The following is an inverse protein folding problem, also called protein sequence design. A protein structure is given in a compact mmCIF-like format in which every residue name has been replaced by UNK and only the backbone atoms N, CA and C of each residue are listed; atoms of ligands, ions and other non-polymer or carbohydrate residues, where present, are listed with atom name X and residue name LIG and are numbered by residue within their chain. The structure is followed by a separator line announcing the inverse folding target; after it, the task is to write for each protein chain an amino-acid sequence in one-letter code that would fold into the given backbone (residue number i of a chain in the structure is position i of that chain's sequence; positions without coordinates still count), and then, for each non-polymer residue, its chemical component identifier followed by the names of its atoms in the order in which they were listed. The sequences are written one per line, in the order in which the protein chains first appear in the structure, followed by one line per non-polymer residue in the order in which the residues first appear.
data_IF_468165567075
#
_entry.id   IF_468165567075
#
_cell.length_a   1.000
_cell.length_b   1.000
_cell.length_c   1.000
_cell.angle_alpha   90.00
_cell.angle_beta   90.00
_cell.angle_gamma   90.00
#
_symmetry.space_group_name_H-M   'P 1'
#
loop_
_entity.id
_entity.type
_entity.pdbx_description
1 polymer ?
#
# COMPACT_ATOMS: atom_id res chain seq x y z
N UNK A 1 -1.78 34.70 -27.18
CA UNK A 1 -1.70 34.67 -25.58
C UNK A 1 -1.35 36.05 -24.87
N UNK A 2 -2.54 36.33 -24.06
CA UNK A 2 -1.99 37.12 -22.86
C UNK A 2 -1.04 37.26 -21.69
N UNK A 3 0.20 37.82 -21.53
CA UNK A 3 0.94 37.58 -20.55
C UNK A 3 0.47 36.58 -19.51
N UNK A 4 -1.03 37.19 -18.70
CA UNK A 4 -1.90 36.19 -17.80
C UNK A 4 -1.98 34.81 -18.54
N UNK A 5 -2.36 34.92 -19.14
CA UNK A 5 -2.56 33.33 -19.62
C UNK A 5 -1.24 32.50 -19.59
N UNK A 6 -0.04 32.91 -20.16
CA UNK A 6 1.92 32.29 -20.03
C UNK A 6 2.44 32.05 -18.66
N UNK A 7 1.83 33.26 -17.81
CA UNK A 7 2.45 32.77 -16.14
C UNK A 7 1.18 31.80 -15.39
N UNK A 8 0.00 31.66 -16.04
CA UNK A 8 -0.95 30.54 -15.74
C UNK A 8 -0.46 29.07 -15.67
N UNK A 9 -0.79 29.12 -16.83
CA UNK A 9 0.52 27.66 -17.25
C UNK A 9 1.70 27.49 -16.94
N UNK A 10 2.40 28.51 -16.48
CA UNK A 10 3.76 28.24 -15.77
C UNK A 10 4.14 27.84 -14.60
N UNK A 11 2.61 28.18 -13.67
CA UNK A 11 2.71 28.11 -12.77
C UNK A 11 1.78 26.43 -12.58
N UNK A 12 1.16 26.52 -13.58
CA UNK A 12 0.11 24.93 -13.49
C UNK A 12 1.66 23.89 -13.64
N UNK A 13 1.98 24.15 -14.79
CA UNK A 13 3.25 23.40 -15.52
C UNK A 13 3.83 22.70 -13.70
N UNK A 14 4.40 23.97 -13.04
CA UNK A 14 5.05 24.19 -12.24
C UNK A 14 5.06 22.40 -11.59
N UNK A 15 3.65 23.24 -10.89
CA UNK A 15 2.99 22.51 -9.73
C UNK A 15 2.71 21.33 -9.76
N UNK A 16 2.44 20.85 -11.33
CA UNK A 16 2.02 19.25 -12.21
C UNK A 16 3.31 18.82 -12.00
N UNK A 17 4.95 19.40 -12.16
CA UNK A 17 5.86 18.71 -11.78
C UNK A 17 6.26 18.42 -10.50
N UNK A 18 5.86 19.65 -9.97
CA UNK A 18 5.92 19.16 -8.03
C UNK A 18 4.85 18.26 -7.70
N UNK A 19 3.55 17.64 -8.39
CA UNK A 19 2.95 16.90 -7.68
C UNK A 19 3.68 15.36 -8.12
N UNK A 20 3.87 15.55 -9.35
CA UNK A 20 4.26 14.04 -9.93
C UNK A 20 5.63 13.30 -8.99
N UNK A 21 6.77 14.68 -8.60
CA UNK A 21 7.62 14.01 -8.04
C UNK A 21 7.17 13.51 -6.79
N UNK A 22 6.35 14.36 -5.68
CA UNK A 22 5.57 14.17 -4.74
C UNK A 22 5.08 12.79 -4.97
N UNK A 23 3.92 12.65 -5.84
CA UNK A 23 3.34 10.92 -5.89
C UNK A 23 4.50 10.26 -6.09
N UNK A 24 5.42 10.36 -6.82
CA UNK A 24 6.46 9.15 -7.40
C UNK A 24 7.19 8.92 -5.44
N UNK A 25 7.82 10.11 -4.62
CA UNK A 25 8.22 9.86 -3.35
C UNK A 25 7.51 9.11 -2.95
N UNK A 26 6.18 9.35 -2.78
CA UNK A 26 5.31 8.66 -1.52
C UNK A 26 5.12 7.14 -2.07
N UNK A 27 5.18 6.45 -3.67
CA UNK A 27 4.64 5.65 -4.26
C UNK A 27 6.35 4.76 -3.74
N UNK A 28 7.27 5.51 -3.77
CA UNK A 28 8.68 4.42 -3.42
C UNK A 28 8.86 3.98 -1.69
N UNK A 29 8.55 5.62 -1.10
CA UNK A 29 8.66 5.10 0.26
C UNK A 29 7.75 4.35 1.03
N UNK A 30 6.82 4.32 0.51
CA UNK A 30 5.54 3.21 0.88
C UNK A 30 5.41 2.02 0.63
N UNK A 31 6.02 1.48 -1.11
CA UNK A 31 6.59 0.41 -0.76
C UNK A 31 7.61 -0.51 -0.05
N UNK A 32 8.93 0.42 -0.09
CA UNK A 32 9.48 0.12 1.13
C UNK A 32 9.52 0.32 2.28
N UNK A 33 8.41 0.52 3.09
CA UNK A 33 7.60 0.73 4.46
C UNK A 33 7.45 -0.91 4.91
N UNK A 34 6.27 -1.18 3.15
CA UNK A 34 5.26 -1.97 3.09
C UNK A 34 6.24 -3.41 3.07
N UNK A 35 7.08 -3.42 2.34
CA UNK A 35 8.15 -4.47 2.45
C UNK A 35 8.62 -4.97 3.47
N UNK A 36 9.24 -4.11 4.14
CA UNK A 36 9.71 -3.73 5.67
C UNK A 36 8.74 -4.59 6.75
N UNK A 37 7.51 -3.95 6.55
CA UNK A 37 6.37 -4.29 7.23
C UNK A 37 5.99 -6.28 7.22
N UNK A 38 5.85 -6.30 5.77
CA UNK A 38 5.58 -7.84 5.42
C UNK A 38 6.58 -8.89 5.74
N UNK A 39 8.40 -8.10 5.41
CA UNK A 39 9.19 -9.32 5.87
C UNK A 39 9.35 -9.58 7.41
N UNK A 40 8.96 -8.30 8.26
CA UNK A 40 9.30 -8.66 9.91
C UNK A 40 7.69 -9.13 10.26
N UNK A 41 6.84 -8.78 9.73
CA UNK A 41 5.67 -10.17 10.00
C UNK A 41 6.02 -11.41 9.80
N UNK A 42 6.18 -11.62 8.52
CA UNK A 42 7.36 -13.62 8.26
C UNK A 42 7.81 -13.85 9.12
N UNK A 43 9.02 -12.91 9.16
CA UNK A 43 9.85 -13.61 10.20
C UNK A 43 9.28 -14.09 11.56
N UNK A 44 8.41 -13.16 12.09
CA UNK A 44 7.25 -13.28 13.53
C UNK A 44 6.74 -14.60 13.47
N UNK A 45 6.07 -14.44 12.36
CA UNK A 45 5.21 -15.69 11.85
C UNK A 45 6.41 -17.02 11.94
N UNK A 46 7.37 -17.25 11.38
CA UNK A 46 8.17 -18.04 11.41
C UNK A 46 8.99 -18.67 12.69
N UNK A 47 9.38 -17.82 13.18
CA UNK A 47 9.61 -17.92 14.48
C UNK A 47 8.69 -18.40 15.43
N UNK A 48 7.59 -17.59 15.57
CA UNK A 48 6.02 -18.04 16.34
C UNK A 48 5.62 -20.10 15.55
N UNK A 49 5.64 -20.53 15.06
CA UNK A 49 5.73 -21.34 14.40
C UNK A 49 6.80 -22.52 14.68
N UNK A 50 7.71 -22.13 14.29
CA UNK A 50 8.57 -23.02 14.63
C UNK A 50 8.43 -23.14 16.27
N UNK A 51 8.55 -22.07 17.03
CA UNK A 51 8.67 -22.46 18.27
C UNK A 51 7.23 -23.59 19.05
N UNK A 52 5.86 -23.16 18.06
CA UNK A 52 5.00 -24.25 18.37
C UNK A 52 5.27 -25.74 17.58
N UNK A 53 5.59 -26.14 16.79
CA UNK A 53 5.92 -27.02 16.13
C UNK A 53 7.08 -27.77 17.38
N UNK A 54 7.86 -27.18 17.85
CA UNK A 54 9.27 -27.67 18.63
C UNK A 54 8.63 -27.86 20.02
N UNK A 55 7.76 -26.85 20.29
CA UNK A 55 6.63 -27.31 21.75
C UNK A 55 5.57 -28.58 22.07
N UNK A 56 5.16 -28.73 20.71
CA UNK A 56 3.98 -30.06 20.37
C UNK A 56 4.20 -30.14 18.95
N UNK A 57 4.71 -31.42 18.83
CA UNK A 57 4.47 -32.28 17.62
C UNK A 57 3.27 -32.20 16.91
N UNK A 58 2.65 -31.93 17.68
CA UNK A 58 1.29 -32.72 16.99
C UNK A 58 0.14 -31.33 16.84
N UNK A 59 0.98 -30.21 16.69
CA UNK A 59 0.68 -28.94 16.67
C UNK A 59 -0.63 -29.12 15.58
N UNK A 60 -0.37 -29.57 14.50
CA UNK A 60 -0.58 -29.82 13.14
C UNK A 60 -1.65 -30.81 12.96
N UNK A 61 -2.20 -31.33 14.01
CA UNK A 61 -3.56 -31.90 14.47
C UNK A 61 -4.37 -31.43 14.85
N UNK A 62 -5.01 -29.93 14.24
CA UNK A 62 -5.86 -28.87 14.13
C UNK A 62 -7.48 -29.30 14.18
N UNK A 63 -7.70 -30.17 14.02
CA UNK A 63 -9.20 -31.01 14.07
C UNK A 63 -9.30 -30.94 15.43
N UNK A 64 -9.11 -31.13 16.41
CA UNK A 64 -9.70 -31.20 17.90
C UNK A 64 -10.14 -29.61 18.23
N UNK A 65 -11.60 -29.77 18.72
CA UNK A 65 -12.43 -28.72 19.36
C UNK A 65 -11.71 -27.89 20.50
N UNK A 66 -10.58 -28.51 21.10
CA UNK A 66 -9.93 -28.02 21.83
C UNK A 66 -8.84 -27.53 22.67
N UNK A 67 -8.09 -26.82 21.37
CA UNK A 67 -6.90 -25.84 21.59
C UNK A 67 -7.16 -24.94 21.32
N UNK A 68 -6.77 -24.15 22.19
CA UNK A 68 -7.04 -22.56 22.43
C UNK A 68 -5.85 -22.03 21.65
N UNK A 69 -4.85 -22.15 21.25
CA UNK A 69 -3.86 -22.35 20.70
C UNK A 69 -3.81 -22.33 18.99
N UNK A 70 -4.61 -22.62 18.53
CA UNK A 70 -5.11 -22.78 17.13
C UNK A 70 -4.21 -22.04 16.11
N UNK A 71 -4.59 -22.27 14.76
CA UNK A 71 -4.90 -21.69 13.57
C UNK A 71 -5.27 -20.10 13.66
N UNK A 72 -6.85 -20.31 14.38
CA UNK A 72 -7.44 -18.93 14.46
C UNK A 72 -6.47 -17.74 14.93
N UNK A 73 -5.37 -17.71 15.94
CA UNK A 73 -4.31 -16.81 16.25
C UNK A 73 -3.80 -16.34 15.16
N UNK A 74 -3.55 -17.29 14.23
CA UNK A 74 -2.26 -16.93 13.08
C UNK A 74 -3.36 -16.47 12.36
N UNK A 75 -4.96 -16.73 12.15
CA UNK A 75 -5.72 -16.20 11.19
C UNK A 75 -6.01 -14.77 11.24
N UNK A 76 -5.42 -14.14 12.30
CA UNK A 76 -6.04 -12.27 12.59
C UNK A 76 -4.12 -12.06 12.25
N UNK A 77 -3.19 -12.47 11.61
CA UNK A 77 -2.32 -12.13 10.82
C UNK A 77 -2.55 -11.30 9.32
N UNK A 78 -3.05 -10.23 9.70
CA UNK A 78 -3.24 -9.11 8.34
C UNK A 78 -2.76 -9.79 7.20
N UNK A 79 -1.83 -9.70 6.80
CA UNK A 79 -0.32 -9.04 5.80
C UNK A 79 -0.19 -10.89 5.53
N UNK A 80 -0.19 -11.77 6.08
CA UNK A 80 0.00 -12.81 5.49
C UNK A 80 -0.95 -14.47 5.05
N UNK A 81 -1.10 -14.99 4.21
CA UNK A 81 -1.62 -16.31 4.01
C UNK A 81 -0.57 -17.52 4.58
N UNK A 82 -1.34 -17.94 5.32
CA UNK A 82 -0.76 -19.43 6.08
C UNK A 82 -1.49 -20.46 5.46
N UNK A 83 -0.57 -21.33 4.75
CA UNK A 83 -1.39 -22.58 3.90
C UNK A 83 -0.10 -23.83 4.80
N UNK A 84 -0.82 -25.05 5.11
CA UNK A 84 -0.75 -26.10 5.67
C UNK A 84 -1.10 -27.71 4.73
N UNK A 85 0.09 -28.07 4.43
CA UNK A 85 0.19 -29.55 3.49
C UNK A 85 1.10 -30.23 4.03
N UNK A 86 0.28 -31.41 3.56
CA UNK A 86 0.39 -33.21 3.87
C UNK A 86 2.05 -32.97 3.18
N UNK A 87 2.25 -34.47 3.28
CA UNK A 87 3.97 -34.99 2.41
C UNK A 87 3.44 -35.24 1.23
N UNK A 88 2.05 -34.78 0.57
CA UNK A 88 1.10 -35.36 -0.84
C UNK A 88 1.28 -33.82 -1.78
N UNK A 89 1.89 -32.83 -1.13
CA UNK A 89 1.40 -31.48 -1.41
C UNK A 89 -0.34 -31.51 -1.31
N UNK A 90 -0.96 -31.94 -0.91
CA UNK A 90 -2.98 -31.67 -0.48
C UNK A 90 -2.45 -30.84 0.68
N UNK A 91 -3.13 -29.46 -0.01
CA UNK A 91 -3.70 -28.43 0.98
C UNK A 91 -4.88 -28.92 2.30
N UNK A 92 -4.15 -28.76 3.17
CA UNK A 92 -5.33 -29.04 4.22
C UNK A 92 -6.17 -28.10 4.85
N UNK A 93 -5.20 -26.77 5.56
CA UNK A 93 -5.85 -25.60 5.68
C UNK A 93 -5.24 -24.67 5.27
N UNK A 94 -6.02 -23.54 5.20
CA UNK A 94 -5.06 -21.81 4.90
C UNK A 94 -6.07 -21.11 5.92
N UNK A 95 -5.05 -19.83 6.39
CA UNK A 95 -6.15 -18.79 6.99
C UNK A 95 -7.11 -17.81 5.72
N UNK A 96 -8.23 -17.95 6.12
CA UNK A 96 -8.74 -16.78 5.36
C UNK A 96 -8.95 -15.38 6.23
N UNK A 97 -7.77 -14.62 5.61
CA UNK A 97 -8.08 -13.28 6.01
C UNK A 97 -9.18 -12.76 5.18
N UNK A 98 -10.45 -12.46 6.14
CA UNK A 98 -11.81 -11.47 6.19
C UNK A 98 -11.39 -10.28 4.81
N UNK A 99 -11.24 -10.60 4.03
CA UNK A 99 -11.08 -9.83 2.69
C UNK A 99 -12.77 -8.82 2.85
N UNK A 100 -13.73 -9.22 3.17
CA UNK A 100 -15.03 -8.60 3.08
C UNK A 100 -15.12 -7.34 3.35
N UNK A 101 -14.38 -6.65 4.50
CA UNK A 101 -14.69 -4.75 4.66
C UNK A 101 -13.93 -3.95 3.72
N UNK A 102 -12.52 -4.50 2.91
CA UNK A 102 -11.88 -3.44 2.36
C UNK A 102 -12.28 -3.55 0.82
N UNK A 103 -12.44 -2.30 0.59
CA UNK A 103 -12.28 -2.08 -1.06
C UNK A 103 -10.97 -2.70 -1.70
N UNK A 104 -10.81 -3.61 -3.03
CA UNK A 104 -9.58 -3.62 -3.03
C UNK A 104 -9.46 -2.40 -4.20
N UNK A 105 -8.23 -2.15 -4.18
CA UNK A 105 -7.39 -1.23 -5.39
C UNK A 105 -8.19 -1.09 -6.60
N UNK A 106 -8.03 -0.26 -7.37
CA UNK A 106 -7.94 -0.92 -9.04
C UNK A 106 -7.00 -1.23 -9.18
N UNK A 107 -7.36 -2.47 -10.49
CA UNK A 107 -6.38 -3.76 -10.99
C UNK A 107 -5.00 -2.85 -11.32
N UNK A 108 -5.26 -1.71 -12.20
CA UNK A 108 -4.04 -0.91 -12.77
C UNK A 108 -3.16 -0.39 -11.64
N UNK A 109 -3.81 -0.32 -10.34
CA UNK A 109 -2.66 0.54 -9.37
C UNK A 109 -1.94 -1.07 -8.43
N UNK A 110 -2.56 -2.06 -8.46
CA UNK A 110 -2.12 -3.15 -7.90
C UNK A 110 -1.04 -3.08 -8.91
N UNK A 111 -1.07 -4.02 -10.34
CA UNK A 111 -0.49 -4.21 -11.37
C UNK A 111 1.21 -3.45 -11.35
N UNK A 112 0.49 -1.93 -10.95
CA UNK A 112 1.74 -0.95 -10.70
C UNK A 112 3.04 -0.74 -10.04
N UNK A 113 2.24 -1.18 -8.53
CA UNK A 113 2.94 -1.77 -7.10
C UNK A 113 3.53 -2.94 -7.53
N UNK A 114 3.10 -3.73 -7.54
CA UNK A 114 4.06 -5.15 -8.29
C UNK A 114 4.98 -5.02 -8.76
N UNK A 115 4.92 -4.69 -10.26
CA UNK A 115 5.90 -4.69 -11.79
C UNK A 115 6.97 -3.26 -10.77
N UNK A 116 6.83 -2.08 -10.03
CA UNK A 116 7.75 -1.62 -9.16
C UNK A 116 7.93 -1.89 -7.79
N UNK A 117 7.84 -3.20 -6.67
CA UNK A 117 7.95 -3.87 -6.02
C UNK A 117 9.12 -5.18 -5.97
N UNK A 118 10.27 -5.47 -5.40
CA UNK A 118 10.91 -6.67 -5.61
C UNK A 118 9.88 -7.89 -5.23
N UNK A 119 10.17 -8.95 -5.68
CA UNK A 119 9.84 -10.16 -5.38
C UNK A 119 9.71 -10.39 -3.63
N UNK A 120 8.70 -10.71 -3.23
CA UNK A 120 8.56 -10.60 -1.90
C UNK A 120 9.01 -12.48 -1.55
N UNK A 121 9.56 -13.52 -1.04
CA UNK A 121 9.91 -14.51 -0.78
C UNK A 121 8.50 -15.50 -0.39
N UNK A 122 7.94 -16.18 -0.70
CA UNK A 122 7.56 -17.18 0.62
C UNK A 122 8.53 -17.62 1.78
N UNK A 123 8.19 -18.29 2.50
CA UNK A 123 8.83 -18.89 3.65
C UNK A 123 7.90 -20.53 3.79
N UNK A 124 8.92 -21.44 3.60
CA UNK A 124 8.43 -22.89 3.49
C UNK A 124 9.44 -23.40 5.27
N UNK A 125 8.55 -23.90 6.18
CA UNK A 125 8.78 -24.63 7.49
C UNK A 125 8.56 -25.99 7.11
N UNK A 126 9.20 -27.39 7.21
CA UNK A 126 8.60 -28.35 7.16
C UNK A 126 8.70 -28.65 8.47
N UNK A 127 7.49 -29.88 8.46
CA UNK A 127 7.24 -30.75 9.89
C UNK A 127 7.52 -31.77 9.79
N UNK A 128 7.93 -32.33 10.64
CA UNK A 128 8.95 -33.25 10.80
C UNK A 128 7.88 -33.80 12.18
N UNK A 129 7.89 -35.08 12.78
CA UNK A 129 7.48 -36.07 13.43
C UNK A 129 8.33 -37.20 12.85
N UNK A 130 8.61 -37.28 14.40
CA UNK A 130 9.76 -38.34 14.66
C UNK A 130 11.07 -39.29 13.56
N UNK A 131 11.52 -38.58 13.24
CA UNK A 131 12.10 -37.90 11.78
C UNK A 131 11.96 -38.25 10.27
N UNK A 132 10.46 -38.69 10.42
CA UNK A 132 9.63 -38.47 8.69
C UNK A 132 9.12 -37.29 8.66
N UNK A 133 9.11 -36.63 7.38
CA UNK A 133 8.34 -35.23 6.78
C UNK A 133 6.89 -35.39 7.17
N UNK A 134 5.93 -35.07 7.62
CA UNK A 134 4.78 -35.44 7.62
C UNK A 134 3.96 -34.12 7.32
N UNK A 135 4.43 -33.22 6.92
CA UNK A 135 4.15 -32.07 6.03
C UNK A 135 4.94 -30.89 5.67
N UNK A 136 4.00 -29.37 5.93
CA UNK A 136 4.86 -28.22 5.84
C UNK A 136 3.91 -27.31 5.57
N UNK A 137 4.40 -25.93 6.31
CA UNK A 137 3.45 -24.60 6.41
C UNK A 137 4.58 -23.74 5.75
N UNK A 138 3.71 -23.51 4.48
CA UNK A 138 3.97 -22.01 3.70
C UNK A 138 3.37 -21.20 4.36
N UNK A 139 4.47 -20.35 4.16
CA UNK A 139 4.05 -18.75 4.53
C UNK A 139 3.84 -17.62 3.38
N UNK A 140 2.95 -17.07 2.89
CA UNK A 140 3.29 -15.92 1.96
C UNK A 140 2.66 -14.86 1.83
N UNK A 141 3.29 -13.96 1.73
CA UNK A 141 2.99 -12.57 1.73
C UNK A 141 1.30 -12.33 0.96
N UNK A 142 0.53 -11.40 1.74
CA UNK A 142 -0.83 -11.33 0.82
C UNK A 142 -1.26 -9.54 1.27
N UNK A 143 0.03 -8.67 0.72
CA UNK A 143 0.20 -7.30 0.51
C UNK A 143 -1.09 -6.22 0.30
N UNK A 144 -2.43 -7.03 0.16
CA UNK A 144 -3.53 -6.52 -0.27
C UNK A 144 -4.42 -5.11 0.34
N UNK A 145 -3.72 -5.48 1.57
CA UNK A 145 -3.98 -4.89 2.92
C UNK A 145 -3.25 -3.20 2.52
N UNK A 146 -2.25 -3.44 2.52
CA UNK A 146 -1.27 -2.95 2.78
C UNK A 146 -1.69 -1.49 1.17
N UNK A 147 -1.79 -2.21 -0.12
CA UNK A 147 -2.05 -1.33 -0.98
C UNK A 147 -3.84 -1.05 -1.51
N UNK A 148 -4.16 -1.40 -0.43
CA UNK A 148 -5.64 -0.42 0.02
C UNK A 148 -5.52 1.03 0.74
N UNK A 149 -4.76 0.37 2.00
CA UNK A 149 -4.07 1.83 2.75
C UNK A 149 -3.54 2.59 1.88
N UNK A 150 -2.80 2.45 1.13
CA UNK A 150 -2.18 3.46 -0.19
C UNK A 150 -3.00 4.02 -1.02
N UNK A 151 -3.70 3.32 -1.25
CA UNK A 151 -4.79 3.38 -2.62
C UNK A 151 -5.63 4.50 -1.66
N UNK A 152 -6.25 4.78 -0.59
CA UNK A 152 -7.00 5.71 0.09
C UNK A 152 -5.82 6.59 0.22
N UNK A 153 -4.69 6.86 0.97
CA UNK A 153 -4.06 7.59 1.03
C UNK A 153 -4.02 8.43 -0.17
N UNK A 154 -3.41 7.91 -1.55
CA UNK A 154 -3.40 8.86 -2.51
C UNK A 154 -4.27 9.27 -2.90
N UNK A 155 -5.93 8.86 -2.95
CA UNK A 155 -6.84 9.65 -3.15
C UNK A 155 -6.92 10.70 -1.94
N UNK A 156 -7.08 10.66 -1.06
CA UNK A 156 -6.90 11.79 -0.05
C UNK A 156 -6.19 12.65 -0.29
N UNK A 157 -4.90 12.58 -0.57
CA UNK A 157 -3.50 13.01 -1.19
C UNK A 157 -4.11 14.01 -2.69
N UNK A 158 -4.52 13.41 -3.25
CA UNK A 158 -4.49 13.82 -4.81
C UNK A 158 -6.18 14.85 -4.59
N UNK A 159 -6.97 14.80 -3.98
CA UNK A 159 -8.05 15.56 -3.29
C UNK A 159 -7.24 17.15 -2.91
N UNK A 160 -6.75 16.72 -1.54
CA UNK A 160 -5.87 17.69 -0.80
C UNK A 160 -5.21 18.88 -2.37
N UNK A 161 -4.23 17.76 -2.65
CA UNK A 161 -3.50 18.80 -3.98
C UNK A 161 -4.93 19.22 -4.93
N UNK A 162 -5.64 18.89 -5.50
CA UNK A 162 -6.38 19.10 -6.06
C UNK A 162 -7.50 20.55 -5.77
N UNK A 163 -7.63 20.67 -4.35
CA UNK A 163 -7.66 21.42 -3.76
C UNK A 163 -6.86 23.14 -3.51
N UNK A 164 -6.00 22.70 -3.17
CA UNK A 164 -4.44 23.20 -3.03
C UNK A 164 -4.70 24.14 -4.61
N UNK A 165 -4.42 23.46 -5.54
CA UNK A 165 -4.51 23.94 -7.22
C UNK A 165 -5.28 24.97 -7.35
N UNK A 166 -6.74 24.52 -7.00
CA UNK A 166 -7.82 25.41 -7.27
C UNK A 166 -7.45 26.77 -6.51
N UNK A 167 -7.33 26.67 -5.03
CA UNK A 167 -7.25 27.71 -4.51
C UNK A 167 -5.71 28.75 -4.83
N UNK A 168 -4.61 28.34 -5.21
CA UNK A 168 -3.57 29.09 -6.34
C UNK A 168 -4.29 29.89 -7.03
N UNK A 169 -4.79 28.50 -8.03
CA UNK A 169 -5.35 29.67 -9.43
C UNK A 169 -6.37 30.86 -8.91
N UNK A 170 -7.42 30.72 -8.11
CA UNK A 170 -8.47 31.74 -7.35
C UNK A 170 -6.98 33.22 -7.01
N UNK A 171 -6.36 32.70 -6.66
CA UNK A 171 -5.88 33.55 -5.79
C UNK A 171 -4.46 34.33 -6.95
N UNK A 172 -3.92 33.65 -7.53
CA UNK A 172 -3.49 34.24 -9.15
C UNK A 172 -4.38 35.55 -9.70
N UNK A 173 -5.33 34.72 -9.95
CA UNK A 173 -6.47 35.45 -10.92
C UNK A 173 -6.81 36.98 -10.20
N UNK A 174 -7.02 36.90 -8.56
CA UNK A 174 -7.12 38.12 -7.94
C UNK A 174 -5.86 38.66 -7.96
N UNK A 175 -4.97 38.35 -7.95
CA UNK A 175 -3.62 39.42 -7.80
C UNK A 175 -3.06 39.74 -9.03
N UNK A 176 -3.49 39.37 -10.39
CA UNK A 176 -3.89 39.88 -11.36
C UNK A 176 -4.70 41.09 -11.90
N UNK A 177 -6.04 40.78 -11.36
CA UNK A 177 -6.77 41.60 -11.27
C UNK A 177 -6.71 42.81 -10.81
N UNK A 178 -6.26 42.95 -9.58
CA UNK A 178 -5.57 43.79 -8.77
C UNK A 178 -4.87 44.61 -9.51
N UNK A 179 -3.59 44.18 -9.98
CA UNK A 179 -2.23 44.80 -10.36
C UNK A 179 -2.20 45.35 -11.70
N UNK A 180 -3.67 44.39 -12.75
CA UNK A 180 -3.65 45.33 -14.17
C UNK A 180 -4.65 46.84 -14.16
N UNK A 181 -5.67 46.42 -13.05
CA UNK A 181 -6.30 47.96 -13.16
C UNK A 181 -5.89 48.92 -12.97
N UNK A 182 -4.64 49.46 -11.95
CA UNK A 182 -3.88 50.39 -11.86
C UNK A 182 -3.06 51.10 -12.88
N UNK A 183 -2.65 49.77 -13.95
CA UNK A 183 -1.59 49.80 -14.52
C UNK A 183 -2.35 50.79 -16.03
N UNK A 184 -3.82 49.96 -16.45
CA UNK A 184 -5.10 50.33 -17.95
C UNK A 184 -5.23 51.97 -17.00
N UNK A 185 -5.67 52.24 -15.90
CA UNK A 185 -5.94 53.68 -15.37
C UNK A 185 -4.95 54.56 -15.77
N UNK A 186 -3.36 54.19 -15.61
CA UNK A 186 -1.93 55.14 -15.89
C UNK A 186 -2.50 55.42 -17.72
N UNK A 187 -2.07 54.38 -18.40
CA UNK A 187 -2.25 54.65 -19.73
C UNK A 187 -3.00 55.23 -20.72
N UNK A 188 -4.29 55.04 -19.76
CA UNK A 188 -5.54 56.27 -20.70
C UNK A 188 -5.24 58.07 -20.02
N UNK A 189 -4.64 57.84 -18.59
CA UNK A 189 -4.36 59.14 -18.33
C UNK A 189 -2.66 59.35 -19.16
N UNK A 190 -2.22 58.82 -20.41
CA UNK A 190 -1.42 59.06 -20.74
C UNK A 190 -2.23 59.29 -22.16
N UNK A 191 -3.13 59.03 -22.60
CA UNK A 191 -3.79 59.45 -23.98
C UNK A 191 -4.42 60.49 -23.93
N UNK A 192 -4.63 61.02 -23.09
CA UNK A 192 -5.45 62.53 -22.65
C UNK A 192 -4.52 63.81 -22.60
#
# INVERSE_FOLDING_TARGET
MSLKSKLLIYINSLLLIATLIGLLTILMVTQKNVREEVLSTMTLAEFAIEQGVKKNPDFYLFQREDNDLGFSELSEIRHLKIQFFNNQDILLEETSNTLDEIKPPPYWFIFLIEKLSEEIFFSKINIDQRGEMTGYILIKPEPIYEYAEIWQQIKVGLWIIGAFLILINIVVLILFSHMIKPINKIIEGFEK
#
